data_IF_658058275478
#
_entry.id   IF_658058275478
#
_cell.length_a   1.000
_cell.length_b   1.000
_cell.length_c   1.000
_cell.angle_alpha   90.00
_cell.angle_beta   90.00
_cell.angle_gamma   90.00
#
_symmetry.space_group_name_H-M   'P 1'
#
loop_
_entity.id
_entity.type
_entity.pdbx_description
1 polymer ?
#
# COMPACT_ATOMS: atom_id res chain seq x y z
N UNK A 1 62.72 -49.49 75.36
CA UNK A 1 61.85 -50.31 76.15
C UNK A 1 60.48 -50.48 75.46
N UNK A 2 60.42 -51.69 74.15
CA UNK A 2 60.93 -53.12 74.31
C UNK A 2 60.83 -53.95 75.12
N UNK A 3 60.42 -55.38 75.25
CA UNK A 3 60.37 -56.26 74.17
C UNK A 3 58.99 -57.01 73.75
N UNK A 4 59.58 -57.41 72.19
CA UNK A 4 58.78 -58.74 72.46
C UNK A 4 58.93 -60.24 72.79
N UNK A 5 58.08 -61.09 73.04
CA UNK A 5 58.49 -62.64 73.05
C UNK A 5 56.95 -63.32 73.48
N UNK A 6 56.77 -63.74 72.33
CA UNK A 6 57.07 -65.23 71.76
C UNK A 6 56.30 -66.45 72.94
N UNK A 7 56.40 -68.02 72.19
CA UNK A 7 55.79 -68.51 70.78
C UNK A 7 55.50 -69.75 71.54
N UNK A 8 54.55 -70.40 70.55
CA UNK A 8 54.11 -71.84 70.56
C UNK A 8 53.91 -72.43 71.73
N UNK A 9 53.69 -73.95 71.80
CA UNK A 9 52.81 -74.53 70.73
C UNK A 9 51.87 -76.12 71.61
N UNK A 10 51.16 -76.23 70.73
CA UNK A 10 50.42 -77.45 70.84
C UNK A 10 50.13 -78.82 71.72
N UNK A 11 49.70 -79.84 72.16
CA UNK A 11 48.57 -80.25 71.45
C UNK A 11 47.18 -80.65 71.60
N UNK A 12 46.63 -80.76 70.03
CA UNK A 12 45.65 -82.42 69.56
C UNK A 12 45.47 -82.97 70.59
N UNK A 13 44.24 -83.69 70.92
CA UNK A 13 43.42 -84.40 69.41
C UNK A 13 42.05 -84.01 70.01
N UNK A 14 40.89 -84.31 69.66
CA UNK A 14 40.46 -85.22 67.50
C UNK A 14 39.15 -84.14 67.50
N UNK A 15 38.82 -84.79 66.30
CA UNK A 15 37.46 -85.47 65.71
C UNK A 15 35.90 -84.73 66.33
N UNK A 16 35.23 -83.65 65.37
CA UNK A 16 34.29 -84.19 64.26
C UNK A 16 34.34 -83.51 63.17
N UNK A 17 33.52 -84.01 61.80
CA UNK A 17 33.35 -83.55 60.63
C UNK A 17 31.82 -84.25 60.46
N UNK A 18 30.68 -83.25 60.20
CA UNK A 18 30.43 -83.17 59.29
C UNK A 18 29.37 -82.59 58.73
N UNK A 19 29.04 -82.04 57.51
CA UNK A 19 28.31 -80.57 56.70
C UNK A 19 26.69 -81.07 56.89
N UNK A 20 26.04 -79.87 56.98
CA UNK A 20 24.61 -79.48 56.28
C UNK A 20 23.60 -80.04 57.38
N UNK A 21 23.15 -78.86 57.82
CA UNK A 21 21.69 -78.94 58.32
C UNK A 21 20.73 -77.95 57.50
N UNK A 22 19.83 -78.62 56.64
CA UNK A 22 18.52 -77.96 56.57
C UNK A 22 17.65 -77.89 57.92
N UNK A 23 17.69 -76.53 58.12
CA UNK A 23 16.78 -75.97 59.03
C UNK A 23 15.18 -76.03 59.01
N UNK A 24 14.19 -76.86 58.86
CA UNK A 24 13.09 -76.46 58.78
C UNK A 24 12.97 -75.84 60.43
N UNK A 25 13.25 -74.91 60.58
CA UNK A 25 12.82 -73.51 61.97
C UNK A 25 11.28 -73.85 61.61
N UNK A 26 10.58 -74.38 62.24
CA UNK A 26 8.68 -74.10 62.52
C UNK A 26 8.74 -72.96 63.65
N UNK A 27 8.85 -71.49 63.02
CA UNK A 27 8.95 -70.52 64.00
C UNK A 27 8.08 -70.33 64.98
N UNK A 28 8.36 -70.25 66.70
CA UNK A 28 6.77 -69.69 67.29
C UNK A 28 5.72 -68.92 67.06
N UNK A 29 4.84 -69.11 67.63
CA UNK A 29 3.63 -68.50 67.78
C UNK A 29 4.05 -66.61 68.56
N UNK A 30 3.20 -65.50 67.69
CA UNK A 30 3.34 -64.68 68.84
C UNK A 30 4.35 -63.43 68.05
N UNK A 31 4.91 -63.54 67.46
CA UNK A 31 5.53 -61.81 66.26
C UNK A 31 4.31 -61.63 64.94
N UNK A 32 4.18 -60.74 65.10
CA UNK A 32 3.05 -60.33 63.43
C UNK A 32 4.05 -60.13 62.17
N UNK A 33 4.08 -61.24 61.16
CA UNK A 33 5.45 -61.35 60.70
C UNK A 33 4.73 -60.40 59.29
N UNK A 34 6.36 -59.31 59.30
CA UNK A 34 6.00 -58.47 58.36
C UNK A 34 6.74 -58.55 56.95
N UNK A 35 5.83 -58.62 56.27
CA UNK A 35 6.42 -58.87 54.68
C UNK A 35 6.79 -57.62 53.78
N UNK A 36 8.34 -57.31 53.73
CA UNK A 36 8.52 -56.10 52.94
C UNK A 36 7.92 -54.93 52.19
N UNK A 37 7.67 -55.38 51.12
CA UNK A 37 6.73 -55.37 50.15
C UNK A 37 5.36 -55.24 49.90
N UNK A 38 4.85 -55.90 50.80
CA UNK A 38 3.29 -55.57 51.31
C UNK A 38 2.37 -54.90 51.51
N UNK A 39 3.26 -53.74 51.65
CA UNK A 39 2.55 -52.25 51.76
C UNK A 39 2.55 -51.71 50.06
N UNK A 40 3.33 -52.21 49.72
CA UNK A 40 3.86 -51.39 47.73
C UNK A 40 2.63 -52.44 47.01
N UNK A 41 2.71 -53.97 47.10
CA UNK A 41 1.48 -54.20 46.30
C UNK A 41 0.43 -53.92 46.80
N UNK A 42 -0.20 -53.06 47.64
CA UNK A 42 -1.27 -52.62 47.66
C UNK A 42 -1.47 -51.47 47.38
N UNK A 43 -0.55 -50.74 47.15
CA UNK A 43 -0.32 -49.34 46.94
C UNK A 43 -0.37 -49.16 45.32
N UNK A 44 -0.05 -49.78 45.10
CA UNK A 44 0.70 -50.19 43.41
C UNK A 44 0.01 -51.05 42.41
N UNK A 45 -1.25 -51.22 42.92
CA UNK A 45 -2.10 -52.13 42.14
C UNK A 45 -2.80 -51.72 40.88
N UNK A 46 -2.76 -52.40 39.76
CA UNK A 46 -3.47 -51.48 38.35
C UNK A 46 -1.92 -50.41 38.06
N UNK A 47 -0.75 -50.43 38.31
CA UNK A 47 0.17 -49.34 38.00
C UNK A 47 1.51 -49.95 37.27
N UNK A 48 2.30 -49.49 36.33
CA UNK A 48 3.79 -49.97 36.08
C UNK A 48 4.64 -50.40 37.23
N UNK A 49 4.05 -50.14 38.11
CA UNK A 49 4.97 -50.07 39.66
C UNK A 49 4.40 -52.06 40.66
N UNK A 50 3.49 -52.28 39.86
CA UNK A 50 2.69 -53.48 40.59
C UNK A 50 3.94 -54.79 40.91
N UNK A 51 3.92 -55.01 41.76
CA UNK A 51 4.23 -55.92 42.74
C UNK A 51 3.55 -57.51 42.58
N UNK A 52 3.84 -58.57 42.53
CA UNK A 52 3.07 -59.86 42.02
C UNK A 52 2.77 -60.10 44.04
N UNK A 53 1.61 -60.39 44.48
CA UNK A 53 0.91 -60.99 45.49
C UNK A 53 1.33 -62.16 45.96
N UNK A 54 2.01 -62.11 47.50
CA UNK A 54 2.68 -62.89 48.01
C UNK A 54 1.53 -64.24 47.85
N UNK A 55 1.97 -65.61 47.76
CA UNK A 55 0.81 -66.63 48.33
C UNK A 55 0.65 -67.12 49.53
N UNK A 56 -0.52 -67.53 49.93
CA UNK A 56 -0.68 -67.62 51.45
C UNK A 56 -0.90 -68.62 51.39
N UNK A 57 0.09 -69.47 51.43
CA UNK A 57 0.20 -71.25 51.22
C UNK A 57 1.60 -71.36 52.94
N UNK A 58 0.76 -72.36 53.54
CA UNK A 58 1.43 -72.55 54.75
C UNK A 58 2.77 -73.02 54.65
N UNK A 59 3.27 -73.56 53.05
CA UNK A 59 5.13 -74.11 53.63
C UNK A 59 5.39 -73.02 51.89
N UNK A 60 5.63 -71.84 52.12
CA UNK A 60 6.20 -70.91 51.63
C UNK A 60 7.55 -70.36 52.07
N UNK A 61 8.65 -70.77 51.21
CA UNK A 61 9.62 -70.52 51.68
C UNK A 61 10.13 -69.03 51.65
N UNK A 62 10.49 -68.42 52.97
CA UNK A 62 10.72 -67.27 53.04
C UNK A 62 12.11 -66.31 53.49
N UNK A 63 12.28 -65.75 53.35
CA UNK A 63 14.07 -65.49 53.38
C UNK A 63 14.01 -63.94 54.44
N UNK A 64 14.82 -63.56 55.34
CA UNK A 64 14.99 -62.16 55.63
C UNK A 64 15.24 -61.38 54.96
N UNK A 65 15.32 -59.90 55.22
CA UNK A 65 15.43 -58.63 54.53
C UNK A 65 16.56 -58.35 54.79
N UNK A 66 17.60 -58.57 55.52
CA UNK A 66 19.00 -58.36 56.11
C UNK A 66 19.93 -59.04 55.52
N UNK A 67 20.32 -59.46 54.19
CA UNK A 67 21.17 -60.03 53.24
C UNK A 67 21.45 -58.75 52.59
N UNK A 68 23.18 -58.65 52.15
CA UNK A 68 23.69 -57.62 51.32
C UNK A 68 22.84 -57.39 50.51
N UNK A 69 22.15 -58.20 49.39
CA UNK A 69 21.64 -58.32 48.23
C UNK A 69 20.51 -57.41 47.85
N UNK A 70 19.78 -57.76 49.10
CA UNK A 70 18.18 -57.50 49.43
C UNK A 70 18.81 -55.91 49.39
N UNK A 71 20.04 -55.28 50.70
CA UNK A 71 19.97 -54.15 50.96
C UNK A 71 20.07 -53.15 49.51
N UNK A 72 21.00 -53.69 49.18
CA UNK A 72 21.50 -53.00 46.86
C UNK A 72 20.39 -52.88 46.45
N UNK A 73 19.51 -53.94 46.58
CA UNK A 73 18.22 -54.06 45.60
C UNK A 73 16.84 -52.80 46.08
N UNK A 74 16.98 -52.56 47.60
CA UNK A 74 16.34 -51.76 48.69
C UNK A 74 16.03 -50.47 48.56
N UNK A 75 17.39 -50.45 48.20
CA UNK A 75 17.85 -49.08 48.27
C UNK A 75 18.05 -48.42 46.67
N UNK A 76 18.21 -48.72 45.81
CA UNK A 76 18.06 -48.95 43.89
C UNK A 76 16.49 -48.93 43.87
N UNK A 77 15.63 -49.28 45.05
CA UNK A 77 14.41 -48.83 44.56
C UNK A 77 13.38 -48.24 45.35
N UNK A 78 14.17 -47.32 46.43
CA UNK A 78 14.03 -46.10 46.94
C UNK A 78 13.36 -44.82 46.26
N UNK A 79 14.08 -44.56 44.53
CA UNK A 79 13.94 -44.05 44.03
C UNK A 79 12.07 -43.70 42.82
N UNK A 80 11.93 -45.18 43.22
CA UNK A 80 10.54 -46.04 42.88
C UNK A 80 9.30 -46.03 44.30
N UNK A 81 9.98 -46.36 45.08
CA UNK A 81 8.95 -46.48 46.14
C UNK A 81 9.80 -45.86 47.24
N UNK A 82 9.36 -44.70 47.72
CA UNK A 82 9.83 -43.85 48.62
C UNK A 82 9.78 -44.03 50.11
N UNK A 83 8.74 -44.82 50.10
CA UNK A 83 8.54 -45.40 51.30
C UNK A 83 9.41 -46.70 52.25
N UNK A 84 10.03 -47.36 51.04
CA UNK A 84 11.59 -48.54 51.33
C UNK A 84 12.21 -47.51 52.13
N UNK A 85 12.34 -46.59 52.07
CA UNK A 85 13.45 -45.46 52.47
C UNK A 85 13.48 -45.63 54.36
N UNK A 86 12.35 -45.70 54.56
CA UNK A 86 12.02 -45.96 56.70
C UNK A 86 12.23 -47.54 56.69
N UNK A 87 11.57 -48.15 56.09
CA UNK A 87 11.87 -49.90 55.96
C UNK A 87 13.24 -50.10 55.85
N UNK A 88 14.03 -49.82 55.10
CA UNK A 88 15.51 -49.66 54.58
C UNK A 88 16.65 -49.73 56.28
N UNK A 89 15.52 -48.93 57.35
CA UNK A 89 16.22 -48.64 58.35
C UNK A 89 16.12 -49.86 59.52
N UNK A 90 15.09 -50.81 59.45
CA UNK A 90 14.94 -51.80 60.08
C UNK A 90 14.34 -52.88 59.66
N UNK A 91 15.49 -53.22 58.46
CA UNK A 91 15.51 -54.72 57.45
C UNK A 91 15.33 -55.59 58.05
N UNK A 92 15.84 -55.68 59.73
CA UNK A 92 15.74 -56.77 60.93
C UNK A 92 14.47 -57.28 60.91
N UNK A 93 13.29 -57.22 61.21
CA UNK A 93 12.15 -56.62 61.42
C UNK A 93 11.87 -56.93 60.37
N UNK A 94 11.85 -57.55 58.88
CA UNK A 94 11.48 -57.82 57.55
C UNK A 94 11.09 -58.99 57.23
N UNK A 95 10.74 -59.69 56.46
CA UNK A 95 11.26 -60.67 55.38
C UNK A 95 10.49 -60.31 54.07
N UNK A 96 10.78 -61.51 52.95
CA UNK A 96 10.38 -61.66 51.70
C UNK A 96 10.00 -62.60 51.09
N UNK A 97 8.57 -62.25 50.82
CA UNK A 97 8.43 -64.01 49.92
C UNK A 97 8.68 -64.51 48.86
N UNK A 98 9.27 -65.82 48.38
CA UNK A 98 9.48 -66.29 47.36
C UNK A 98 9.11 -65.45 46.02
N UNK A 99 7.97 -65.01 45.80
CA UNK A 99 7.46 -64.25 44.68
C UNK A 99 8.42 -62.27 44.36
N UNK A 100 8.28 -62.22 45.43
CA UNK A 100 9.23 -60.97 45.31
C UNK A 100 10.42 -61.10 45.29
N UNK A 101 11.00 -62.38 46.27
CA UNK A 101 12.74 -62.84 45.78
C UNK A 101 12.86 -62.95 44.69
N UNK A 102 12.09 -63.52 43.48
CA UNK A 102 12.50 -63.47 42.59
C UNK A 102 11.96 -62.40 41.47
N UNK A 103 11.05 -61.73 42.01
CA UNK A 103 10.54 -60.79 40.83
C UNK A 103 11.86 -59.52 41.11
N UNK A 104 12.33 -59.04 42.38
CA UNK A 104 13.10 -57.55 42.34
C UNK A 104 14.52 -57.98 43.11
N UNK A 105 14.78 -59.06 43.68
CA UNK A 105 16.27 -59.81 44.18
C UNK A 105 17.06 -60.70 43.39
N UNK A 106 16.20 -61.15 43.05
CA UNK A 106 16.77 -62.20 41.72
C UNK A 106 17.81 -62.07 40.98
N UNK A 107 17.25 -61.17 39.81
CA UNK A 107 17.65 -60.53 38.59
C UNK A 107 17.14 -59.26 38.58
N UNK A 108 17.31 -58.32 37.48
CA UNK A 108 17.76 -57.05 37.51
C UNK A 108 16.42 -56.68 36.67
N UNK A 109 15.94 -57.42 35.51
CA UNK A 109 14.44 -57.19 34.55
C UNK A 109 13.68 -56.19 35.36
N UNK A 110 13.35 -56.66 36.55
CA UNK A 110 12.20 -55.30 36.49
C UNK A 110 12.94 -54.09 36.89
N UNK A 111 13.84 -53.84 37.72
CA UNK A 111 13.81 -52.56 37.60
C UNK A 111 14.84 -52.01 36.04
N UNK A 112 15.30 -52.57 35.45
CA UNK A 112 15.32 -52.28 33.79
C UNK A 112 13.95 -51.84 33.36
N UNK A 113 13.12 -52.41 33.98
CA UNK A 113 11.59 -52.04 33.36
C UNK A 113 11.28 -50.65 33.92
N UNK A 114 11.22 -50.46 35.05
CA UNK A 114 11.12 -49.22 35.67
C UNK A 114 11.80 -48.00 35.69
N UNK A 115 13.15 -48.41 34.60
CA UNK A 115 14.53 -47.65 34.42
C UNK A 115 13.90 -46.71 32.54
N UNK A 116 13.83 -47.90 32.13
CA UNK A 116 12.88 -47.75 30.61
C UNK A 116 11.82 -46.89 30.84
N UNK A 117 11.04 -47.41 31.85
CA UNK A 117 9.75 -46.26 31.78
C UNK A 117 9.69 -44.64 32.29
N UNK A 118 10.56 -44.48 33.28
CA UNK A 118 10.60 -43.49 33.73
C UNK A 118 11.70 -42.87 32.54
N UNK A 119 12.62 -43.02 32.37
CA UNK A 119 13.17 -42.54 30.68
C UNK A 119 12.17 -41.61 29.97
N UNK A 120 11.24 -42.78 29.43
CA UNK A 120 10.19 -42.71 28.62
C UNK A 120 9.39 -41.67 29.37
N UNK A 121 8.69 -41.51 29.94
CA UNK A 121 8.36 -40.38 30.76
C UNK A 121 8.98 -39.18 30.99
N UNK A 122 9.75 -38.60 31.37
CA UNK A 122 10.91 -37.88 31.29
C UNK A 122 10.80 -37.52 29.87
N UNK A 123 11.12 -38.16 29.09
CA UNK A 123 11.13 -37.70 27.69
C UNK A 123 9.96 -37.04 26.47
N UNK A 124 8.71 -37.95 27.46
CA UNK A 124 7.29 -36.96 27.15
C UNK A 124 6.84 -35.63 27.96
N UNK A 125 7.72 -35.85 29.05
CA UNK A 125 7.41 -34.50 29.76
C UNK A 125 8.38 -33.48 28.71
N UNK A 126 9.50 -33.62 28.50
CA UNK A 126 10.28 -32.62 27.94
C UNK A 126 9.56 -32.22 26.22
N UNK A 127 9.06 -33.17 25.70
CA UNK A 127 8.71 -33.00 24.44
C UNK A 127 7.19 -32.24 24.61
N UNK A 128 6.00 -32.47 25.61
CA UNK A 128 5.37 -31.37 26.00
C UNK A 128 5.44 -30.19 26.48
N UNK A 129 6.82 -29.87 27.97
CA UNK A 129 6.99 -28.39 27.71
C UNK A 129 7.33 -27.90 26.52
N UNK A 130 7.94 -28.32 25.68
CA UNK A 130 8.45 -27.75 23.98
C UNK A 130 7.20 -27.17 23.23
N UNK A 131 6.55 -28.34 23.68
CA UNK A 131 4.95 -28.14 22.84
C UNK A 131 4.10 -26.94 23.27
N UNK A 132 4.44 -26.89 24.53
CA UNK A 132 3.07 -26.13 25.35
C UNK A 132 3.80 -24.69 25.55
N UNK A 133 5.36 -24.56 25.31
CA UNK A 133 5.74 -23.06 24.95
C UNK A 133 5.27 -22.91 23.38
N UNK A 134 5.92 -23.78 22.45
CA UNK A 134 5.64 -23.26 21.19
C UNK A 134 4.38 -22.82 20.86
N UNK A 135 3.22 -23.48 21.06
CA UNK A 135 1.47 -22.94 21.47
C UNK A 135 1.86 -21.41 21.82
N UNK A 136 2.21 -20.92 23.09
CA UNK A 136 1.86 -19.96 23.48
C UNK A 136 2.32 -18.32 22.57
N UNK A 137 3.85 -19.28 22.46
CA UNK A 137 4.45 -17.99 21.30
C UNK A 137 3.63 -17.97 20.26
N UNK A 138 2.90 -19.16 19.49
CA UNK A 138 1.97 -18.96 18.57
C UNK A 138 0.84 -18.40 18.73
N UNK A 139 0.66 -18.19 20.00
CA UNK A 139 -1.23 -17.35 20.63
C UNK A 139 -0.88 -15.75 20.75
N UNK A 140 0.58 -15.99 21.28
CA UNK A 140 1.17 -14.32 21.55
C UNK A 140 1.27 -13.22 19.68
N UNK A 141 1.97 -14.50 18.86
CA UNK A 141 2.13 -13.67 17.75
C UNK A 141 0.31 -13.54 16.98
N UNK A 142 -0.60 -14.54 17.01
CA UNK A 142 -1.90 -14.53 16.54
C UNK A 142 -2.63 -13.23 17.42
N UNK A 143 -2.36 -13.13 18.54
CA UNK A 143 -2.82 -11.85 18.98
C UNK A 143 -2.63 -10.33 18.93
N UNK A 144 -0.91 -10.25 18.53
CA UNK A 144 -0.58 -9.62 17.98
C UNK A 144 -1.18 -9.15 16.62
N UNK A 145 -1.49 -10.17 15.67
CA UNK A 145 -2.00 -10.37 14.35
C UNK A 145 -3.21 -9.59 14.10
N UNK A 146 -4.18 -9.71 14.93
CA UNK A 146 -5.12 -9.55 15.70
C UNK A 146 -5.58 -8.41 15.86
N UNK A 147 -4.99 -7.65 16.60
CA UNK A 147 -4.49 -6.28 17.24
C UNK A 147 -4.44 -5.35 15.79
N UNK A 148 -3.24 -5.56 15.11
CA UNK A 148 -2.74 -5.14 14.04
C UNK A 148 -3.70 -4.57 12.53
N UNK A 149 -4.73 -6.06 12.45
CA UNK A 149 -5.58 -5.78 11.33
C UNK A 149 -7.07 -4.80 12.41
N UNK A 150 -7.36 -4.81 13.17
CA UNK A 150 -8.04 -3.55 13.89
C UNK A 150 -7.70 -2.44 13.90
N UNK A 151 -6.35 -2.46 14.00
CA UNK A 151 -6.02 -0.85 13.32
C UNK A 151 -6.32 -0.42 11.95
N UNK A 152 -5.74 -1.42 10.98
CA UNK A 152 -5.61 -1.25 9.78
C UNK A 152 -7.04 -1.06 9.09
N UNK A 153 -8.27 -1.74 9.83
CA UNK A 153 -9.41 -1.65 9.66
C UNK A 153 -10.55 -0.18 10.38
N UNK A 154 -9.69 0.53 11.39
CA UNK A 154 -9.90 1.71 11.80
C UNK A 154 -9.35 2.65 10.96
N UNK A 155 -8.07 2.84 10.90
CA UNK A 155 -7.80 3.61 9.90
C UNK A 155 -8.36 3.68 7.71
N UNK A 156 -8.84 2.16 7.77
CA UNK A 156 -9.36 2.50 6.65
C UNK A 156 -10.39 2.99 6.29
N UNK A 157 -11.57 2.69 7.24
CA UNK A 157 -12.51 3.41 7.89
C UNK A 157 -12.63 4.76 7.53
N UNK A 158 -11.62 5.65 8.69
CA UNK A 158 -11.50 6.81 8.43
C UNK A 158 -11.01 7.32 6.77
N UNK A 159 -10.05 6.89 6.34
CA UNK A 159 -9.88 7.04 5.11
C UNK A 159 -11.06 7.26 4.03
N UNK A 160 -11.73 5.79 4.13
CA UNK A 160 -13.20 6.20 3.86
C UNK A 160 -14.10 7.39 4.11
N UNK A 161 -14.07 7.81 5.05
CA UNK A 161 -14.82 8.79 6.06
C UNK A 161 -14.79 10.25 4.73
N UNK A 162 -12.92 10.43 4.83
CA UNK A 162 -12.54 11.41 4.32
C UNK A 162 -12.24 11.99 2.66
N UNK A 163 -12.61 10.89 1.79
CA UNK A 163 -12.24 10.57 0.32
C UNK A 163 -13.94 10.85 0.39
N UNK A 164 -15.29 10.56 1.00
CA UNK A 164 -16.80 10.57 0.82
C UNK A 164 -16.54 12.48 1.01
N UNK A 165 -16.24 12.76 2.28
CA UNK A 165 -15.55 14.67 2.24
C UNK A 165 -15.54 15.21 1.35
N UNK A 166 -14.25 14.81 0.85
CA UNK A 166 -13.38 15.36 -0.38
C UNK A 166 -14.42 15.46 -1.92
N UNK A 167 -14.82 14.06 -1.93
CA UNK A 167 -16.02 13.98 -3.30
C UNK A 167 -17.25 14.72 -3.25
N UNK A 168 -17.69 15.44 -1.63
CA UNK A 168 -18.69 16.15 -1.65
C UNK A 168 -18.16 17.58 -2.06
N UNK A 169 -17.07 17.62 -1.51
CA UNK A 169 -16.50 19.17 -1.67
C UNK A 169 -16.17 19.48 -3.09
N UNK A 170 -15.47 18.83 -3.87
CA UNK A 170 -14.99 18.72 -5.32
C UNK A 170 -16.71 19.13 -5.90
N UNK A 171 -17.88 18.17 -6.12
CA UNK A 171 -18.93 17.99 -6.67
C UNK A 171 -19.44 19.86 -6.13
N UNK A 172 -19.45 20.24 -4.80
CA UNK A 172 -19.81 21.67 -4.58
C UNK A 172 -19.16 22.97 -5.53
N UNK A 173 -17.91 22.40 -5.64
CA UNK A 173 -16.95 23.43 -6.71
C UNK A 173 -17.47 23.40 -7.91
N UNK A 174 -17.51 21.67 -8.42
CA UNK A 174 -17.96 22.11 -9.53
C UNK A 174 -19.03 22.60 -10.23
N UNK A 175 -20.33 22.31 -9.39
CA UNK A 175 -21.58 22.52 -9.55
C UNK A 175 -21.38 24.29 -9.30
N UNK A 176 -20.68 24.88 -8.67
CA UNK A 176 -20.51 26.47 -8.29
C UNK A 176 -20.00 27.08 -9.77
N UNK A 177 -18.57 26.44 -10.23
CA UNK A 177 -18.23 26.41 -11.41
C UNK A 177 -19.14 26.23 -12.86
N UNK A 178 -20.16 25.84 -13.19
CA UNK A 178 -20.75 25.51 -14.26
C UNK A 178 -21.79 26.57 -13.61
N UNK A 179 -22.72 27.08 -12.71
CA UNK A 179 -23.20 28.17 -12.42
C UNK A 179 -22.23 29.41 -13.21
N UNK A 180 -21.00 29.53 -12.39
CA UNK A 180 -20.48 31.00 -13.16
C UNK A 180 -20.69 30.83 -14.92
N UNK A 181 -19.67 29.86 -15.07
CA UNK A 181 -19.80 29.89 -16.81
C UNK A 181 -21.05 29.94 -17.56
N UNK A 182 -22.05 29.59 -16.51
CA UNK A 182 -23.65 30.04 -17.06
C UNK A 182 -24.03 31.79 -17.40
N UNK A 183 -23.56 32.00 -16.11
CA UNK A 183 -24.04 33.01 -16.04
C UNK A 183 -22.78 34.19 -17.05
N UNK A 184 -21.75 33.90 -17.43
CA UNK A 184 -20.99 34.55 -18.11
C UNK A 184 -21.48 34.33 -19.04
N UNK A 185 -21.87 33.31 -20.19
CA UNK A 185 -22.66 33.09 -20.84
C UNK A 185 -23.87 33.78 -21.16
N UNK A 186 -24.57 33.92 -20.31
CA UNK A 186 -25.52 34.83 -20.41
C UNK A 186 -25.86 36.46 -20.46
N UNK A 187 -24.36 36.71 -19.87
CA UNK A 187 -23.98 38.10 -19.91
C UNK A 187 -23.36 38.54 -21.51
N UNK A 188 -21.70 37.23 -21.70
CA UNK A 188 -21.68 37.78 -23.03
C UNK A 188 -22.43 37.63 -24.69
N UNK A 189 -24.10 36.75 -24.22
CA UNK A 189 -25.16 36.82 -25.03
C UNK A 189 -25.91 38.32 -25.18
N UNK A 190 -25.95 38.87 -24.05
CA UNK A 190 -26.61 39.64 -23.53
C UNK A 190 -26.06 40.92 -24.44
N UNK A 191 -25.03 40.89 -24.06
CA UNK A 191 -23.72 42.17 -24.87
C UNK A 191 -23.43 42.15 -25.85
N UNK A 192 -23.48 40.86 -26.58
CA UNK A 192 -23.65 40.66 -27.81
C UNK A 192 -24.60 41.17 -28.57
N UNK A 193 -25.97 41.41 -28.22
CA UNK A 193 -27.52 41.55 -28.25
C UNK A 193 -27.43 42.69 -28.51
N UNK A 194 -26.83 43.83 -27.27
CA UNK A 194 -26.56 44.96 -27.00
C UNK A 194 -25.91 45.74 -27.84
N UNK A 195 -24.85 45.40 -28.54
CA UNK A 195 -23.64 45.73 -29.58
C UNK A 195 -24.57 45.30 -31.08
N UNK A 196 -25.07 44.39 -30.64
CA UNK A 196 -26.12 44.69 -32.33
C UNK A 196 -26.79 45.11 -32.63
N UNK A 197 -28.02 45.49 -31.16
CA UNK A 197 -29.12 46.31 -31.66
C UNK A 197 -28.49 47.76 -31.80
N UNK A 198 -27.50 48.66 -31.01
CA UNK A 198 -26.45 49.76 -31.09
C UNK A 198 -25.83 49.58 -32.41
N UNK A 199 -25.49 49.01 -32.87
CA UNK A 199 -25.00 48.88 -35.19
C UNK A 199 -26.18 49.26 -35.72
N UNK A 200 -27.17 48.47 -35.51
CA UNK A 200 -28.32 48.15 -36.40
C UNK A 200 -28.96 49.93 -36.25
N UNK A 201 -28.90 50.55 -34.54
CA UNK A 201 -29.76 51.89 -34.49
C UNK A 201 -28.51 52.63 -35.42
N UNK A 202 -27.34 52.51 -35.15
CA UNK A 202 -26.37 53.64 -35.93
C UNK A 202 -26.59 53.40 -37.77
N UNK A 203 -26.71 52.34 -38.07
CA UNK A 203 -26.96 52.22 -39.41
C UNK A 203 -28.02 53.05 -40.30
N UNK A 204 -29.61 52.52 -39.40
CA UNK A 204 -30.74 52.82 -39.89
C UNK A 204 -31.01 54.30 -39.43
N UNK A 205 -29.91 55.14 -38.61
CA UNK A 205 -30.27 56.53 -38.59
C UNK A 205 -29.35 57.31 -39.67
N UNK A 206 -30.25 56.66 -41.04
CA UNK A 206 -29.04 57.46 -42.19
C UNK A 206 -29.15 59.20 -41.90
N UNK A 207 -29.67 60.27 -41.23
CA UNK A 207 -29.50 60.66 -40.56
C UNK A 207 -27.82 61.48 -39.90
N UNK A 208 -27.60 60.26 -39.01
CA UNK A 208 -26.39 59.92 -38.32
C UNK A 208 -25.08 59.84 -39.10
N UNK A 209 -25.16 59.25 -40.32
CA UNK A 209 -24.18 58.69 -41.27
C UNK A 209 -24.78 58.71 -42.63
N UNK A 210 -25.45 60.03 -42.69
CA UNK A 210 -25.23 61.18 -44.04
C UNK A 210 -24.22 61.32 -44.35
N UNK A 211 -23.13 60.73 -45.51
CA UNK A 211 -21.99 60.99 -46.11
C UNK A 211 -21.99 62.58 -46.08
N UNK A 212 -23.57 62.95 -46.83
CA UNK A 212 -23.70 64.68 -47.55
C UNK A 212 -23.27 65.32 -46.00
N UNK A 213 -24.53 65.31 -44.96
CA UNK A 213 -24.84 65.94 -43.22
C UNK A 213 -23.15 65.80 -42.69
N UNK A 214 -22.43 64.92 -42.52
CA UNK A 214 -21.07 64.65 -41.76
C UNK A 214 -19.73 65.10 -43.00
N UNK A 215 -20.09 64.92 -44.37
CA UNK A 215 -18.98 65.52 -45.54
C UNK A 215 -19.03 66.99 -45.25
N UNK A 216 -20.24 67.78 -45.30
CA UNK A 216 -20.51 69.13 -44.93
C UNK A 216 -20.51 70.04 -43.65
N UNK A 217 -20.48 68.50 -42.61
CA UNK A 217 -19.41 69.39 -41.04
C UNK A 217 -18.35 69.23 -41.34
N UNK A 218 -17.85 67.93 -41.71
CA UNK A 218 -16.45 68.26 -41.83
C UNK A 218 -15.89 69.52 -43.14
N UNK A 219 -16.24 69.80 -44.04
CA UNK A 219 -15.58 70.55 -44.90
C UNK A 219 -16.34 72.41 -44.77
N UNK A 220 -17.30 72.27 -43.47
CA UNK A 220 -17.58 73.35 -42.98
C UNK A 220 -16.58 73.62 -41.25
N UNK A 221 -16.14 72.93 -40.99
CA UNK A 221 -14.95 72.71 -39.78
C UNK A 221 -13.57 72.99 -40.69
N UNK A 222 -13.36 72.41 -41.78
CA UNK A 222 -12.06 72.07 -42.59
C UNK A 222 -12.12 74.01 -43.24
N UNK A 223 -13.46 74.50 -43.29
CA UNK A 223 -13.03 75.95 -44.46
C UNK A 223 -13.16 76.54 -42.48
N UNK A 224 -13.57 76.69 -41.66
CA UNK A 224 -13.62 77.50 -40.28
C UNK A 224 -12.19 77.90 -39.78
N UNK A 225 -11.66 76.86 -40.36
CA UNK A 225 -9.64 76.75 -40.08
C UNK A 225 -9.14 76.84 -41.36
N UNK A 226 -9.63 77.58 -42.09
CA UNK A 226 -8.81 77.48 -43.61
C UNK A 226 -8.31 76.71 -44.35
N UNK A 227 -8.10 75.53 -43.87
CA UNK A 227 -7.47 74.31 -44.11
C UNK A 227 -7.33 74.18 -45.82
N UNK A 228 -8.06 73.89 -46.54
CA UNK A 228 -8.03 73.43 -47.68
C UNK A 228 -8.17 75.20 -48.67
N UNK A 229 -7.74 75.77 -48.18
CA UNK A 229 -7.48 77.06 -49.65
C UNK A 229 -6.42 78.05 -48.93
N UNK A 230 -5.20 77.30 -48.86
CA UNK A 230 -3.89 78.26 -48.87
C UNK A 230 -3.83 79.01 -49.71
N UNK A 231 -4.17 79.67 -50.21
CA UNK A 231 -3.40 80.53 -51.17
C UNK A 231 -2.46 82.01 -50.79
N UNK A 232 -1.13 81.03 -51.13
CA UNK A 232 0.34 81.18 -51.02
C UNK A 232 0.65 80.36 -50.25
N UNK A 233 1.77 79.69 -50.34
CA UNK A 233 3.04 78.83 -49.98
C UNK A 233 3.33 78.67 -48.15
N UNK A 234 3.22 80.17 -47.86
CA UNK A 234 3.93 80.65 -46.88
C UNK A 234 2.95 80.34 -45.33
N UNK A 235 3.76 79.19 -44.46
CA UNK A 235 2.72 79.12 -43.21
C UNK A 235 3.13 79.73 -41.88
N UNK A 236 2.48 81.04 -42.27
CA UNK A 236 2.52 82.04 -41.19
C UNK A 236 0.54 82.59 -39.96
N UNK A 237 1.30 82.48 -39.18
CA UNK A 237 0.17 82.97 -38.08
C UNK A 237 -0.98 83.63 -39.00
N UNK A 238 -2.48 83.62 -38.06
CA UNK A 238 -3.54 84.23 -38.73
C UNK A 238 -3.40 85.95 -39.08
N UNK A 239 -2.37 86.42 -38.75
CA UNK A 239 -2.23 87.99 -38.56
C UNK A 239 -0.99 88.04 -39.14
N UNK A 240 -0.37 86.99 -39.90
CA UNK A 240 1.13 87.41 -40.73
C UNK A 240 2.29 87.85 -39.86
N UNK A 241 2.45 88.07 -38.91
CA UNK A 241 3.17 88.43 -37.62
C UNK A 241 4.05 86.99 -37.18
N UNK A 242 4.01 86.38 -37.39
CA UNK A 242 4.74 84.75 -36.42
C UNK A 242 4.92 83.67 -37.44
N UNK A 243 6.08 83.15 -38.01
CA UNK A 243 6.43 82.14 -39.09
C UNK A 243 6.61 81.17 -37.85
N UNK A 244 6.20 79.68 -38.10
CA UNK A 244 6.51 78.17 -37.68
C UNK A 244 7.93 77.94 -37.31
N UNK A 245 8.80 77.98 -36.17
CA UNK A 245 9.82 77.78 -36.07
C UNK A 245 10.61 76.76 -36.31
N UNK A 246 11.31 76.46 -37.14
CA UNK A 246 12.34 75.25 -36.98
C UNK A 246 11.82 74.21 -36.05
N UNK A 247 12.44 74.36 -34.85
CA UNK A 247 12.15 73.43 -33.77
C UNK A 247 10.37 72.79 -34.08
N UNK A 248 9.58 73.61 -34.62
CA UNK A 248 8.02 72.74 -34.58
C UNK A 248 7.96 72.36 -36.17
N UNK A 249 8.46 72.35 -36.81
CA UNK A 249 8.75 71.39 -38.21
C UNK A 249 9.27 70.07 -38.17
N UNK A 250 10.72 70.66 -37.26
CA UNK A 250 11.52 69.30 -36.69
C UNK A 250 10.51 68.19 -35.89
N UNK A 251 9.94 68.56 -35.40
CA UNK A 251 9.19 68.03 -34.60
C UNK A 251 7.74 67.22 -35.04
N UNK A 252 7.23 67.85 -36.25
CA UNK A 252 6.06 67.56 -36.50
C UNK A 252 6.95 65.82 -37.96
N UNK A 253 8.23 66.14 -38.57
CA UNK A 253 8.32 65.05 -39.34
C UNK A 253 9.12 64.24 -38.24
N UNK A 254 9.52 64.66 -36.95
CA UNK A 254 9.74 63.27 -36.42
C UNK A 254 8.39 62.46 -35.82
N UNK A 255 7.49 63.22 -35.69
CA UNK A 255 6.14 62.54 -35.12
C UNK A 255 5.71 62.35 -35.80
N UNK A 256 5.75 62.02 -37.47
CA UNK A 256 5.74 61.01 -38.39
C UNK A 256 6.63 60.20 -38.92
N UNK A 257 7.74 60.23 -38.67
CA UNK A 257 8.93 59.18 -38.27
C UNK A 257 8.40 58.39 -37.88
N UNK A 258 8.31 58.55 -36.44
CA UNK A 258 8.33 57.53 -35.30
C UNK A 258 6.90 56.99 -35.43
N UNK A 259 5.41 57.30 -36.16
CA UNK A 259 4.28 56.74 -36.37
C UNK A 259 4.68 55.75 -37.69
N UNK A 260 5.46 55.87 -38.73
CA UNK A 260 5.83 55.21 -39.51
C UNK A 260 6.32 54.02 -38.99
N UNK A 261 7.84 54.01 -38.12
CA UNK A 261 8.22 53.11 -37.13
C UNK A 261 7.64 52.43 -36.37
N UNK A 262 6.33 52.71 -35.88
CA UNK A 262 5.86 52.42 -35.24
C UNK A 262 4.37 51.71 -35.75
N UNK A 263 4.25 52.00 -36.80
CA UNK A 263 3.28 50.90 -38.02
C UNK A 263 3.88 49.69 -38.43
N UNK A 264 5.15 49.97 -39.02
CA UNK A 264 6.11 48.53 -39.45
C UNK A 264 6.21 47.90 -38.17
N UNK A 265 6.76 48.35 -37.11
CA UNK A 265 7.34 47.34 -35.97
C UNK A 265 5.50 47.12 -35.51
N UNK A 266 4.15 47.28 -35.51
CA UNK A 266 2.75 46.19 -35.67
C UNK A 266 2.73 45.45 -36.15
N UNK A 267 3.01 45.95 -37.79
CA UNK A 267 2.38 45.28 -38.38
C UNK A 267 3.72 43.92 -39.13
N UNK A 268 5.05 44.14 -38.97
CA UNK A 268 6.13 43.15 -39.59
C UNK A 268 6.71 42.43 -38.95
N UNK A 269 6.96 43.17 -37.31
CA UNK A 269 7.93 42.35 -36.41
C UNK A 269 7.24 41.58 -35.56
N UNK A 270 5.96 42.07 -34.71
CA UNK A 270 5.01 40.83 -34.20
C UNK A 270 4.12 39.67 -35.42
N UNK A 271 4.14 39.95 -36.49
CA UNK A 271 3.23 38.76 -37.61
C UNK A 271 4.99 37.52 -37.80
N UNK A 272 6.28 38.14 -37.50
CA UNK A 272 6.65 37.05 -37.87
C UNK A 272 6.91 35.72 -37.07
N UNK A 273 6.72 36.01 -35.73
CA UNK A 273 6.48 34.96 -34.91
C UNK A 273 5.12 34.01 -35.15
N UNK A 274 4.14 35.01 -35.23
CA UNK A 274 2.79 33.71 -35.28
C UNK A 274 2.96 33.45 -36.28
N UNK A 275 2.67 32.11 -36.97
CA UNK A 275 2.31 31.42 -37.53
C UNK A 275 1.26 31.76 -37.98
N UNK A 276 -0.05 32.28 -38.94
CA UNK A 276 -0.69 32.85 -39.47
C UNK A 276 -1.13 31.42 -39.87
N UNK A 277 -2.48 30.62 -39.00
CA UNK A 277 -2.93 29.86 -39.33
C UNK A 277 -3.89 30.21 -40.12
N UNK A 278 -4.19 29.50 -41.10
CA UNK A 278 -5.26 29.52 -42.63
C UNK A 278 -6.38 29.61 -41.75
N UNK A 279 -7.77 30.43 -42.07
CA UNK A 279 -9.16 30.16 -41.54
C UNK A 279 -9.22 28.46 -41.89
N UNK A 280 -9.60 27.99 -40.93
CA UNK A 280 -10.40 26.41 -41.13
C UNK A 280 -11.30 26.17 -41.90
N UNK A 281 -10.56 26.19 -43.63
CA UNK A 281 -11.26 25.90 -44.46
C UNK A 281 -11.99 24.49 -44.39
N UNK A 282 -12.99 24.25 -44.64
CA UNK A 282 -13.65 22.43 -44.60
C UNK A 282 -12.94 21.72 -45.84
N UNK A 283 -13.60 20.32 -45.86
CA UNK A 283 -12.31 19.72 -46.63
C UNK A 283 -13.03 19.81 -48.57
N UNK A 284 -14.70 20.44 -48.18
CA UNK A 284 -14.68 20.64 -49.39
C UNK A 284 -14.41 21.85 -50.21
N UNK A 285 -14.31 23.02 -49.44
CA UNK A 285 -13.67 24.39 -49.79
C UNK A 285 -12.20 24.25 -50.05
N UNK A 286 -11.62 23.25 -49.08
CA UNK A 286 -9.65 22.48 -49.82
C UNK A 286 -9.92 21.69 -50.89
N UNK A 287 -11.18 21.07 -51.13
CA UNK A 287 -11.00 20.48 -52.99
C UNK A 287 -11.62 21.75 -53.49
N UNK A 288 -12.39 22.50 -53.90
CA UNK A 288 -12.91 23.53 -54.79
C UNK A 288 -11.74 24.35 -54.78
N UNK A 289 -10.70 24.48 -54.23
CA UNK A 289 -9.10 25.61 -53.83
C UNK A 289 -8.70 25.23 -54.34
N UNK A 290 -8.60 23.94 -54.76
CA UNK A 290 -7.54 22.96 -55.70
C UNK A 290 -7.95 22.91 -57.41
N UNK A 291 -9.56 22.78 -57.51
CA UNK A 291 -9.79 22.87 -58.53
C UNK A 291 -9.15 24.13 -59.24
N UNK A 292 -9.74 25.35 -58.40
CA UNK A 292 -9.66 26.74 -58.90
C UNK A 292 -8.42 27.08 -59.26
N UNK A 293 -7.20 26.55 -58.05
CA UNK A 293 -5.94 26.47 -59.09
C UNK A 293 -5.32 25.98 -60.13
N UNK A 294 -6.26 24.93 -60.84
CA UNK A 294 -6.16 24.03 -61.70
C UNK A 294 -6.73 24.66 -62.95
N UNK A 295 -7.57 25.65 -63.19
CA UNK A 295 -8.45 26.49 -64.12
C UNK A 295 -7.72 27.33 -64.71
N UNK A 296 -7.01 26.33 -66.34
CA UNK A 296 -6.59 27.44 -67.38
C UNK A 296 -7.60 28.89 -68.06
N UNK A 297 -7.03 29.93 -68.40
CA UNK A 297 -7.51 31.66 -68.48
C UNK A 297 -8.55 31.32 -69.11
N UNK A 298 -8.71 29.82 -70.33
CA UNK A 298 -9.78 29.80 -71.09
C UNK A 298 -10.89 29.02 -70.40
N UNK A 299 -10.97 28.53 -69.19
CA UNK A 299 -12.00 27.75 -68.20
C UNK A 299 -12.11 28.70 -67.34
N UNK A 300 -11.80 29.60 -66.46
CA UNK A 300 -12.34 31.13 -66.16
C UNK A 300 -13.25 32.27 -66.95
N UNK A 301 -12.71 32.40 -68.38
CA UNK A 301 -13.38 32.81 -69.02
C UNK A 301 -15.11 32.47 -69.39
N UNK A 302 -14.99 30.93 -69.89
CA UNK A 302 -16.10 30.41 -69.80
C UNK A 302 -16.69 30.26 -68.71
N UNK A 303 -16.93 30.29 -67.58
CA UNK A 303 -17.45 30.50 -66.64
C UNK A 303 -17.59 31.97 -65.98
N UNK A 304 -16.87 32.90 -66.41
CA UNK A 304 -17.17 34.32 -66.54
C UNK A 304 -18.68 34.47 -67.37
N UNK A 305 -18.31 34.37 -68.78
CA UNK A 305 -19.12 34.44 -69.75
C UNK A 305 -20.63 33.64 -69.33
N UNK A 306 -20.81 32.31 -68.76
CA UNK A 306 -21.75 31.66 -68.20
C UNK A 306 -22.39 32.22 -67.10
N UNK A 307 -21.78 33.57 -66.67
CA UNK A 307 -22.63 34.05 -65.32
C UNK A 307 -23.18 35.42 -66.00
N UNK A 308 -22.88 36.01 -66.94
CA UNK A 308 -22.77 37.62 -67.40
C UNK A 308 -24.38 37.76 -67.56
N UNK A 309 -25.17 36.55 -68.23
CA UNK A 309 -26.74 36.70 -67.99
C UNK A 309 -27.13 36.87 -67.02
N UNK A 310 -26.91 36.55 -65.57
CA UNK A 310 -27.68 36.37 -64.68
C UNK A 310 -27.41 37.83 -64.19
N UNK A 311 -26.18 38.59 -64.66
CA UNK A 311 -26.20 40.17 -63.82
C UNK A 311 -27.52 40.83 -64.26
N UNK A 312 -27.73 42.27 -63.38
CA UNK A 312 -28.30 42.96 -64.08
C UNK A 312 -27.44 44.19 -65.21
N UNK A 313 -28.24 45.03 -65.95
CA UNK A 313 -27.74 45.56 -66.68
C UNK A 313 -26.99 46.66 -66.99
N UNK A 314 -26.68 47.24 -65.97
CA UNK A 314 -25.43 48.26 -65.11
C UNK A 314 -24.24 47.29 -64.82
N UNK A 315 -24.04 46.39 -64.74
CA UNK A 315 -23.15 45.40 -64.67
C UNK A 315 -22.74 44.66 -65.64
N UNK A 316 -23.80 43.88 -66.25
CA UNK A 316 -22.85 43.57 -67.79
C UNK A 316 -22.42 44.39 -68.64
N UNK A 317 -23.05 46.20 -68.62
CA UNK A 317 -22.06 46.51 -69.81
C UNK A 317 -20.44 46.42 -68.84
N UNK A 318 -19.85 46.57 -67.67
CA UNK A 318 -18.82 46.01 -67.46
C UNK A 318 -17.84 44.92 -68.22
N UNK A 319 -18.63 44.50 -68.58
CA UNK A 319 -18.40 42.79 -68.98
C UNK A 319 -18.15 42.70 -70.58
N UNK A 320 -18.93 43.75 -70.96
CA UNK A 320 -18.55 43.74 -72.53
C UNK A 320 -17.46 43.76 -73.48
N UNK A 321 -16.45 43.81 -73.53
CA UNK A 321 -15.34 43.27 -73.79
C UNK A 321 -14.35 42.25 -73.48
N UNK A 322 -14.96 41.41 -72.87
CA UNK A 322 -13.99 39.98 -72.37
C UNK A 322 -14.14 38.94 -73.37
N UNK A 323 -14.93 39.11 -74.09
CA UNK A 323 -15.43 38.58 -75.11
C UNK A 323 -14.69 38.60 -76.67
N UNK A 324 -13.45 39.68 -76.65
CA UNK A 324 -13.01 40.28 -77.65
C UNK A 324 -11.38 39.93 -77.51
N UNK A 325 -11.10 39.86 -76.16
CA UNK A 325 -9.77 39.62 -75.62
C UNK A 325 -9.37 37.78 -75.48
N UNK A 326 -10.07 36.91 -76.26
CA UNK A 326 -10.42 35.74 -77.06
C UNK A 326 -9.75 34.95 -77.89
N UNK A 327 -9.29 35.85 -78.51
CA UNK A 327 -9.07 35.52 -80.50
C UNK A 327 -7.52 36.23 -80.60
N UNK A 328 -7.04 36.97 -79.67
CA UNK A 328 -5.88 37.61 -80.10
C UNK A 328 -4.97 37.05 -78.89
N UNK A 329 -4.22 35.71 -79.11
CA UNK A 329 -2.90 34.82 -78.65
C UNK A 329 -3.54 33.53 -79.10
#
# INVERSE_FOLDING_TARGET
MEKNIDILSKTEENSNILSAAEKDDSLSETEDIKYLFKKLVKKYHNTDLELIECETKEKQKIRGATGSKVIQKVDLLIKYYPELEDDLKSLDKFIICKKHYNQIIRNDNFIDKLQKNLKFLNLMNDNYKKITNQLKESEQQRLFYINLVKELETKNNQLIVENNQLKEIINFNLNNQQICIKYIKEIAQKERKNLYNDLISLIDNQERFNFATESCRFRVQIRKINFVNPNNNDFQSFNGEWTLSEEIKKFSELAQLKRIEFIQKILIEKNLTKTWHPIPIITEEANFQKSENALTKKEILAIINSLIPYLNDLDRLKFKNLSNLSHNN
#
